data_IF_672348886733
#
_entry.id   IF_672348886733
#
_cell.length_a   1.000
_cell.length_b   1.000
_cell.length_c   1.000
_cell.angle_alpha   90.00
_cell.angle_beta   90.00
_cell.angle_gamma   90.00
#
_symmetry.space_group_name_H-M   'P 1'
#
loop_
_entity.id
_entity.type
_entity.pdbx_description
1 polymer ?
#
# COMPACT_ATOMS: atom_id res chain seq x y z
N UNK A 1 2.58 26.87 -13.32
CA UNK A 1 1.11 26.25 -13.49
C UNK A 1 0.37 25.79 -12.53
N UNK A 2 -0.87 26.99 -12.61
CA UNK A 2 -1.56 27.15 -11.75
C UNK A 2 -2.84 25.78 -11.54
N UNK A 3 -2.55 25.12 -9.89
CA UNK A 3 -3.46 23.90 -9.43
C UNK A 3 -4.44 24.69 -8.69
N UNK A 4 -6.04 25.01 -9.06
CA UNK A 4 -6.95 25.25 -8.99
C UNK A 4 -7.58 24.02 -7.69
N UNK A 5 -7.59 24.08 -6.38
CA UNK A 5 -9.01 24.08 -5.29
C UNK A 5 -9.38 22.80 -5.32
N UNK A 6 -9.19 22.25 -4.35
CA UNK A 6 -9.05 20.28 -3.76
C UNK A 6 -9.77 20.94 -2.16
N UNK A 7 -10.79 21.66 -2.33
CA UNK A 7 -11.50 22.14 -0.98
C UNK A 7 -12.90 21.68 -1.22
N UNK A 8 -13.45 20.24 -0.89
CA UNK A 8 -14.40 19.96 0.49
C UNK A 8 -14.79 18.65 0.70
N UNK A 9 -14.79 18.32 2.12
CA UNK A 9 -15.37 17.28 3.05
C UNK A 9 -14.18 16.81 3.74
N UNK A 10 -13.95 16.78 5.27
CA UNK A 10 -13.60 15.78 6.28
C UNK A 10 -15.25 16.12 7.15
N UNK A 11 -15.49 14.89 8.19
CA UNK A 11 -14.39 14.90 9.19
C UNK A 11 -14.23 13.51 9.84
N UNK A 12 -13.00 12.80 9.88
CA UNK A 12 -12.33 12.31 11.08
C UNK A 12 -11.45 10.72 10.40
N UNK A 13 -10.74 11.07 9.74
CA UNK A 13 -9.19 9.87 9.70
C UNK A 13 -8.85 9.61 8.45
N UNK A 14 -8.01 10.00 7.75
CA UNK A 14 -7.78 9.92 6.46
C UNK A 14 -6.46 9.27 6.30
N UNK A 15 -6.30 8.09 5.76
CA UNK A 15 -5.23 7.73 5.25
C UNK A 15 -4.74 8.40 3.53
N UNK A 16 -4.84 9.83 3.27
CA UNK A 16 -4.20 9.62 1.89
C UNK A 16 -2.44 9.77 1.61
N UNK A 17 -2.30 8.90 1.86
CA UNK A 17 -0.50 9.25 1.21
C UNK A 17 -0.49 9.13 -0.39
N UNK A 18 -0.34 10.54 -0.56
CA UNK A 18 -0.15 10.85 -1.81
C UNK A 18 1.07 10.22 -2.06
N UNK A 19 1.64 9.84 -2.98
CA UNK A 19 3.04 9.12 -3.12
C UNK A 19 2.55 9.01 -4.87
N UNK A 20 3.33 10.12 -5.47
CA UNK A 20 3.74 10.12 -6.83
C UNK A 20 4.80 9.11 -7.07
N UNK A 21 4.57 8.18 -8.07
CA UNK A 21 5.40 7.14 -8.51
C UNK A 21 5.87 7.85 -10.17
N UNK A 22 7.26 8.20 -10.07
CA UNK A 22 7.76 8.28 -11.24
C UNK A 22 8.37 6.80 -11.79
N UNK A 23 7.51 6.13 -12.89
CA UNK A 23 7.85 5.48 -13.75
C UNK A 23 9.19 6.01 -14.72
N UNK A 24 10.21 6.29 -14.00
CA UNK A 24 11.55 6.34 -15.21
C UNK A 24 12.58 5.40 -14.65
N UNK A 25 12.01 4.36 -15.31
CA UNK A 25 13.25 3.50 -15.76
C UNK A 25 13.39 2.33 -15.91
N UNK A 26 13.46 1.91 -17.33
CA UNK A 26 13.78 0.44 -17.52
C UNK A 26 11.44 0.16 -18.41
N UNK A 27 11.60 0.49 -20.11
CA UNK A 27 10.51 0.62 -20.30
C UNK A 27 8.85 0.88 -19.93
N UNK A 28 9.12 1.47 -19.47
CA UNK A 28 7.06 2.76 -19.12
C UNK A 28 6.49 2.83 -20.68
N UNK A 29 5.56 1.48 -20.79
CA UNK A 29 4.52 1.29 -21.71
C UNK A 29 3.72 2.80 -21.79
N UNK A 30 3.53 3.22 -20.64
CA UNK A 30 2.27 4.35 -20.79
C UNK A 30 3.05 5.84 -19.91
N UNK A 31 2.68 7.06 -20.38
CA UNK A 31 2.85 8.16 -19.35
C UNK A 31 1.86 8.47 -18.94
N UNK A 32 1.04 7.58 -17.92
CA UNK A 32 -0.57 7.50 -17.13
C UNK A 32 -0.08 7.12 -15.73
N UNK A 33 0.23 7.96 -15.03
CA UNK A 33 0.58 8.01 -13.32
C UNK A 33 -1.08 7.57 -13.18
N UNK A 34 -0.70 6.77 -12.13
CA UNK A 34 -1.96 5.99 -11.35
C UNK A 34 -1.65 6.56 -9.62
N UNK A 35 -2.71 6.71 -8.79
CA UNK A 35 -2.69 6.62 -7.29
C UNK A 35 -3.82 5.54 -7.09
N UNK A 36 -3.18 4.95 -6.16
CA UNK A 36 -4.24 3.63 -5.46
C UNK A 36 -4.63 4.03 -4.10
N UNK A 37 -5.65 4.04 -3.97
CA UNK A 37 -5.81 4.43 -2.22
C UNK A 37 -6.67 3.42 -1.73
N UNK A 38 -6.22 2.77 -0.95
CA UNK A 38 -6.71 1.66 0.41
C UNK A 38 -7.40 2.30 1.44
N UNK A 39 -8.86 2.27 1.60
CA UNK A 39 -10.09 2.69 2.68
C UNK A 39 -10.81 1.89 3.33
N UNK A 40 -10.57 2.26 4.39
CA UNK A 40 -11.23 1.32 5.85
C UNK A 40 -12.35 1.98 6.25
N UNK A 41 -13.33 1.27 5.92
CA UNK A 41 -14.24 2.00 6.34
C UNK A 41 -14.81 2.11 8.16
N UNK A 42 -14.51 1.20 8.58
CA UNK A 42 -14.75 1.05 9.93
C UNK A 42 -13.26 0.79 10.46
N UNK A 43 -13.22 1.30 11.97
CA UNK A 43 -11.79 1.60 12.60
C UNK A 43 -12.27 0.53 14.21
N UNK A 44 -11.51 -0.41 14.04
CA UNK A 44 -11.66 -1.47 15.15
C UNK A 44 -13.43 -1.88 15.58
N UNK A 45 -13.22 -3.02 16.12
CA UNK A 45 -12.73 -4.61 15.81
C UNK A 45 -12.91 -4.92 14.14
N UNK A 46 -13.86 -4.66 13.46
CA UNK A 46 -14.50 -4.56 12.17
C UNK A 46 -13.44 -5.02 10.95
N UNK A 47 -13.50 -6.46 10.64
CA UNK A 47 -12.30 -6.98 10.13
C UNK A 47 -12.79 -6.29 8.65
N UNK A 48 -13.24 -5.45 8.06
CA UNK A 48 -13.98 -5.26 6.94
C UNK A 48 -12.03 -5.50 6.12
N UNK A 49 -12.58 -5.33 4.63
CA UNK A 49 -11.45 -5.45 3.85
C UNK A 49 -11.55 -3.71 3.08
N UNK A 50 -10.31 -3.32 2.81
CA UNK A 50 -9.86 -2.24 2.49
C UNK A 50 -10.84 -1.87 1.21
N UNK A 51 -11.52 -0.90 1.04
CA UNK A 51 -12.11 -0.63 -0.57
C UNK A 51 -10.80 -0.02 -1.38
N UNK A 52 -10.88 -0.38 -2.41
CA UNK A 52 -9.98 -0.04 -3.46
C UNK A 52 -10.05 0.73 -4.66
N UNK A 53 -9.32 2.18 -4.32
CA UNK A 53 -10.03 3.03 -5.04
C UNK A 53 -8.48 2.73 -6.10
N UNK A 54 -8.60 2.89 -7.33
CA UNK A 54 -7.67 3.50 -8.28
C UNK A 54 -7.89 4.77 -9.35
N UNK A 55 -7.01 5.92 -9.46
CA UNK A 55 -7.07 7.28 -10.20
C UNK A 55 -6.46 7.02 -11.27
N UNK A 56 -6.77 7.33 -12.43
CA UNK A 56 -5.69 7.22 -13.49
C UNK A 56 -5.70 8.72 -14.02
N UNK A 57 -4.44 9.37 -13.68
CA UNK A 57 -4.27 10.66 -14.16
C UNK A 57 -4.57 11.28 -15.12
N UNK A 58 -4.17 10.65 -16.42
CA UNK A 58 -4.99 10.64 -17.87
C UNK A 58 -6.32 10.95 -18.20
N UNK A 59 -7.02 10.17 -17.46
CA UNK A 59 -8.29 9.99 -17.59
C UNK A 59 -9.10 11.35 -16.51
N UNK A 60 -8.39 11.55 -15.17
CA UNK A 60 -8.91 12.18 -14.45
C UNK A 60 -10.11 11.09 -13.77
N UNK A 61 -10.30 10.05 -13.44
CA UNK A 61 -11.28 9.14 -13.26
C UNK A 61 -10.74 8.28 -12.03
N UNK A 62 -11.34 8.01 -10.88
CA UNK A 62 -11.26 7.32 -9.72
C UNK A 62 -12.35 6.02 -10.23
N UNK A 63 -11.74 4.65 -10.28
CA UNK A 63 -12.30 3.75 -10.58
C UNK A 63 -12.61 2.66 -9.45
N UNK A 64 -12.89 1.79 -8.88
CA UNK A 64 -13.45 0.94 -7.80
C UNK A 64 -12.44 -0.32 -8.70
N UNK A 65 -11.48 -0.79 -7.48
CA UNK A 65 -10.96 -2.55 -7.63
C UNK A 65 -11.57 -3.43 -6.75
N UNK A 66 -11.52 -4.47 -7.14
CA UNK A 66 -12.24 -5.46 -6.13
C UNK A 66 -10.70 -5.93 -4.83
N UNK A 67 -10.91 -5.69 -3.76
CA UNK A 67 -9.68 -6.72 -2.95
C UNK A 67 -9.62 -8.36 -3.09
N UNK A 68 -8.86 -8.57 -3.49
CA UNK A 68 -9.32 -10.48 -3.46
C UNK A 68 -9.50 -10.82 -2.13
N UNK A 69 -10.81 -11.97 -2.19
CA UNK A 69 -11.30 -12.74 -0.76
C UNK A 69 -10.33 -13.55 -0.17
N UNK A 70 -9.12 -14.14 -1.22
CA UNK A 70 -8.13 -15.60 -0.82
C UNK A 70 -7.19 -14.55 -0.12
N UNK A 71 -6.78 -13.25 -0.42
CA UNK A 71 -5.80 -12.60 0.84
C UNK A 71 -5.94 -12.64 2.00
N UNK A 72 -4.68 -13.45 2.87
CA UNK A 72 -5.00 -13.16 4.34
C UNK A 72 -4.51 -11.63 5.08
N UNK A 73 -3.64 -11.29 4.09
CA UNK A 73 -3.11 -10.13 4.50
C UNK A 73 -3.76 -8.93 4.22
N UNK A 74 -4.68 -7.69 4.82
CA UNK A 74 -5.25 -6.99 4.02
C UNK A 74 -5.64 -5.99 5.63
N UNK A 75 -5.04 -5.63 6.55
CA UNK A 75 -4.59 -4.35 7.01
C UNK A 75 -3.12 -3.76 7.07
N UNK A 76 -3.44 -2.67 7.39
CA UNK A 76 -2.51 -1.76 7.06
C UNK A 76 -2.48 -0.79 7.82
N UNK A 77 -1.42 -0.47 8.70
CA UNK A 77 -1.39 0.83 9.86
C UNK A 77 -0.97 2.01 8.73
N UNK A 78 -1.48 2.86 9.33
CA UNK A 78 -1.22 4.39 8.24
C UNK A 78 0.10 4.46 8.70
N UNK A 79 0.87 4.72 9.95
CA UNK A 79 2.35 4.50 10.56
C UNK A 79 3.23 3.65 9.42
N UNK A 80 3.02 2.60 8.59
CA UNK A 80 3.75 2.35 8.17
C UNK A 80 4.47 2.49 6.84
N UNK A 81 5.67 2.29 6.53
CA UNK A 81 5.95 2.78 4.93
C UNK A 81 5.01 1.74 3.83
N UNK A 82 5.20 2.62 2.84
CA UNK A 82 5.20 2.10 1.51
C UNK A 82 6.17 2.44 0.52
N UNK A 83 6.13 1.50 -0.28
CA UNK A 83 7.54 1.81 -1.45
C UNK A 83 6.90 1.46 -2.74
N UNK A 84 7.15 2.17 -3.99
CA UNK A 84 6.78 1.56 -5.22
C UNK A 84 8.33 0.84 -5.86
N UNK A 85 8.57 -0.07 -6.30
CA UNK A 85 9.91 -0.53 -6.93
C UNK A 85 9.15 -1.53 -7.69
N UNK A 86 9.66 -2.30 -9.21
CA UNK A 86 9.34 -3.21 -10.18
C UNK A 86 8.00 -3.33 -9.97
N UNK A 87 7.68 -1.82 -10.82
CA UNK A 87 5.81 -1.90 -10.99
C UNK A 87 4.95 -2.09 -9.93
N UNK A 88 5.53 -2.64 -9.00
CA UNK A 88 4.63 -2.86 -7.64
C UNK A 88 4.70 -1.75 -6.65
N UNK A 89 3.31 -1.50 -6.01
CA UNK A 89 3.46 -0.68 -4.67
C UNK A 89 3.60 -2.23 -3.81
N UNK A 90 3.89 -1.60 -2.74
CA UNK A 90 4.51 -2.48 -1.26
C UNK A 90 4.06 -2.16 0.10
N UNK A 91 3.28 -2.75 0.71
CA UNK A 91 2.66 -2.25 1.80
C UNK A 91 2.90 -3.36 2.92
N UNK A 92 3.91 -3.58 4.19
CA UNK A 92 3.59 -4.29 5.01
C UNK A 92 1.99 -4.36 5.86
N UNK A 93 1.94 -5.24 6.23
CA UNK A 93 0.64 -5.35 6.52
C UNK A 93 -0.20 -6.75 7.52
N UNK A 94 -1.04 -7.00 7.71
CA UNK A 94 -0.91 -8.47 8.99
C UNK A 94 -2.37 -9.20 8.23
N UNK A 95 -2.62 -9.90 8.84
CA UNK A 95 -3.66 -10.84 8.78
C UNK A 95 -4.40 -10.91 9.74
N UNK A 96 -4.09 -10.49 10.78
CA UNK A 96 -5.13 -10.91 12.20
C UNK A 96 -4.79 -9.41 12.74
N UNK A 97 -5.66 -8.90 13.98
CA UNK A 97 -5.99 -8.01 14.58
C UNK A 97 -5.14 -7.61 15.83
N UNK A 98 -4.52 -8.95 16.08
CA UNK A 98 -3.49 -8.79 17.45
C UNK A 98 -1.98 -8.76 16.46
N UNK A 99 -2.00 -8.05 15.53
CA UNK A 99 -0.38 -7.62 14.86
C UNK A 99 0.53 -9.14 15.39
N UNK A 100 0.37 -10.05 15.40
CA UNK A 100 1.10 -11.41 15.34
C UNK A 100 1.65 -11.69 14.15
N UNK A 101 1.39 -11.47 12.56
CA UNK A 101 2.34 -12.39 11.73
C UNK A 101 1.44 -10.55 10.82
N UNK A 102 3.16 -10.09 10.27
CA UNK A 102 3.39 -9.75 9.03
C UNK A 102 3.64 -10.64 7.86
N UNK A 103 3.12 -9.68 6.87
CA UNK A 103 3.34 -9.97 5.49
C UNK A 103 3.56 -8.86 4.14
N UNK A 104 4.22 -8.80 3.34
CA UNK A 104 3.91 -7.90 2.44
C UNK A 104 3.25 -8.07 1.31
N UNK A 105 2.15 -6.91 1.50
CA UNK A 105 1.28 -6.48 0.21
C UNK A 105 1.63 -6.19 -1.07
N UNK A 106 1.21 -6.63 -1.75
CA UNK A 106 1.90 -6.01 -2.94
C UNK A 106 0.89 -5.67 -3.90
N UNK A 107 0.81 -4.68 -4.97
CA UNK A 107 -0.04 -4.08 -6.12
C UNK A 107 0.53 -3.71 -7.04
N UNK A 108 0.49 -4.44 -8.42
CA UNK A 108 0.99 -4.11 -9.63
C UNK A 108 0.30 -3.11 -10.21
N UNK A 109 0.45 -2.20 -10.77
CA UNK A 109 -0.16 -1.15 -11.04
C UNK A 109 -0.43 -0.78 -12.64
N UNK A 110 0.17 -2.18 -13.39
CA UNK A 110 0.07 -2.63 -14.82
C UNK A 110 -1.05 -3.30 -14.62
N UNK A 111 -1.34 -4.70 -14.52
CA UNK A 111 -1.96 -5.60 -14.28
C UNK A 111 -3.33 -4.98 -12.88
N UNK A 112 -3.41 -4.41 -12.21
CA UNK A 112 -3.98 -4.06 -11.19
C UNK A 112 -4.13 -5.26 -10.24
N UNK A 113 -3.73 -6.41 -10.36
CA UNK A 113 -3.99 -7.40 -9.34
C UNK A 113 -2.63 -7.18 -8.22
N UNK A 114 -3.57 -7.90 -6.95
CA UNK A 114 -3.04 -7.97 -5.57
C UNK A 114 -2.08 -9.29 -5.12
N UNK A 115 -1.36 -8.99 -4.92
CA UNK A 115 -0.29 -10.25 -4.35
C UNK A 115 0.33 -9.84 -2.66
N UNK A 116 0.81 -11.22 -2.27
CA UNK A 116 1.49 -11.02 -0.49
C UNK A 116 2.40 -12.05 -0.60
N UNK A 117 3.65 -11.32 0.20
CA UNK A 117 5.21 -11.92 -0.03
C UNK A 117 5.16 -12.02 1.67
N UNK A 118 5.56 -13.68 1.74
CA UNK A 118 5.53 -13.48 3.40
C UNK A 118 6.70 -13.31 3.88
N UNK A 119 6.42 -13.21 5.19
CA UNK A 119 7.76 -12.49 5.96
C UNK A 119 8.48 -14.05 6.54
N UNK A 120 9.70 -14.00 6.35
CA UNK A 120 10.66 -15.53 7.55
C UNK A 120 9.81 -14.99 8.63
N UNK A 121 9.88 -16.55 9.45
CA UNK A 121 9.22 -16.17 11.31
C UNK A 121 9.47 -15.21 11.73
N UNK A 122 10.69 -15.17 11.97
CA UNK A 122 11.22 -14.24 12.89
C UNK A 122 10.56 -12.62 12.26
N UNK A 123 10.64 -12.41 11.34
CA UNK A 123 10.58 -11.25 11.23
C UNK A 123 8.79 -10.78 11.35
N UNK A 124 8.09 -12.02 10.92
CA UNK A 124 6.75 -12.03 10.53
C UNK A 124 6.51 -11.63 12.16
N UNK A 125 6.66 -11.30 13.14
CA UNK A 125 6.26 -11.60 14.48
C UNK A 125 7.21 -10.13 15.24
N UNK A 126 7.55 -9.37 14.42
CA UNK A 126 8.14 -8.06 14.77
C UNK A 126 7.58 -6.56 14.74
N UNK A 127 7.46 -5.98 15.65
CA UNK A 127 6.46 -5.11 15.30
C UNK A 127 6.78 -3.06 15.23
N UNK A 128 8.22 -4.07 14.78
CA UNK A 128 8.96 -2.38 14.37
C UNK A 128 9.18 -2.83 12.94
N UNK A 129 8.92 -2.84 11.91
CA UNK A 129 9.00 -3.19 10.24
C UNK A 129 8.99 -2.03 9.76
N UNK A 130 9.95 -2.02 8.68
CA UNK A 130 9.67 -1.35 7.53
C UNK A 130 10.51 -1.61 6.10
N UNK A 131 9.84 -1.12 4.95
CA UNK A 131 9.97 -1.61 3.72
C UNK A 131 10.67 -0.26 3.18
N UNK A 132 11.82 -0.63 2.38
CA UNK A 132 12.86 -0.15 1.73
C UNK A 132 13.27 -0.48 0.17
N UNK A 133 13.87 0.23 -0.34
CA UNK A 133 14.56 -0.36 -1.33
C UNK A 133 15.75 -0.19 -1.32
N UNK A 134 16.84 -0.93 -1.84
CA UNK A 134 18.50 -1.04 -1.48
C UNK A 134 18.89 -1.70 -2.83
N UNK A 135 19.42 -0.62 -3.31
CA UNK A 135 19.92 -1.14 -5.28
C UNK A 135 18.33 -1.18 -5.67
N UNK A 136 18.48 -2.56 -6.53
CA UNK A 136 17.01 -2.79 -6.98
C UNK A 136 16.34 -3.92 -6.48
N UNK A 137 16.52 -4.13 -4.72
CA UNK A 137 15.95 -5.18 -4.49
C UNK A 137 15.14 -4.76 -3.04
N UNK A 138 14.25 -5.23 -2.72
CA UNK A 138 13.16 -4.91 -1.87
C UNK A 138 13.80 -5.42 -0.63
N UNK A 139 13.87 -4.67 0.54
CA UNK A 139 14.28 -4.83 1.77
C UNK A 139 13.55 -4.66 3.02
N UNK A 140 13.33 -5.35 3.85
CA UNK A 140 12.45 -5.29 4.95
C UNK A 140 13.96 -4.80 6.26
N UNK A 141 13.39 -3.91 6.89
CA UNK A 141 14.29 -3.23 7.81
C UNK A 141 13.49 -3.79 9.35
N UNK A 142 13.90 -4.40 10.05
CA UNK A 142 13.75 -4.34 11.13
C UNK A 142 14.90 -3.60 12.65
N UNK A 143 13.97 -3.15 13.47
CA UNK A 143 14.44 -2.99 14.73
C UNK A 143 14.18 -3.81 16.12
N UNK A 144 15.11 -4.36 16.30
CA UNK A 144 15.09 -5.10 17.68
C UNK A 144 14.97 -3.80 18.68
N UNK A 145 14.41 -3.64 19.58
CA UNK A 145 14.67 -3.11 20.95
C UNK A 145 15.48 -4.06 21.79
N UNK A 146 16.67 -4.35 21.71
CA UNK A 146 17.12 -5.02 23.13
C UNK A 146 16.82 -4.33 24.14
N UNK A 147 15.84 -5.06 25.00
CA UNK A 147 15.14 -5.22 25.95
C UNK A 147 16.31 -5.72 27.30
#
# INVERSE_FOLDING_TARGET
MHLHNFNQLNPRYFVRRLDYFDCKEWFCMSDDYKVVSLTYLECYPTRSRPKVEVYTVKTGIWREVIFPHNLSCFYIQSKWSQIFSNGCVHWICTSDSNWSHYSILTFDINTELFGEILLPEFLAQEHSLKISVVGESLAVIHSSCIS
#
